data_IF_961151950423
#
_entry.id   IF_961151950423
#
_cell.length_a   1.000
_cell.length_b   1.000
_cell.length_c   1.000
_cell.angle_alpha   90.00
_cell.angle_beta   90.00
_cell.angle_gamma   90.00
#
_symmetry.space_group_name_H-M   'P 1'
#
loop_
_entity.id
_entity.type
_entity.pdbx_description
1 polymer ?
#
# COMPACT_ATOMS: atom_id res chain seq x y z
N UNK A 1 -25.05 -24.08 6.51
CA UNK A 1 -24.35 -24.42 4.92
C UNK A 1 -22.94 -25.75 5.00
N UNK A 2 -23.69 -26.90 3.99
CA UNK A 2 -23.00 -27.41 4.09
C UNK A 2 -22.07 -27.64 3.37
N UNK A 3 -20.36 -28.30 3.77
CA UNK A 3 -18.86 -28.10 3.16
C UNK A 3 -19.19 -28.09 1.36
N UNK A 4 -19.94 -28.80 1.40
CA UNK A 4 -20.21 -29.27 0.02
C UNK A 4 -20.72 -27.79 -1.18
N UNK A 5 -21.35 -27.38 -0.20
CA UNK A 5 -21.97 -26.47 -0.84
C UNK A 5 -20.89 -25.41 -1.42
N UNK A 6 -19.59 -24.88 -0.63
CA UNK A 6 -19.13 -23.74 -0.57
C UNK A 6 -17.65 -24.60 -1.16
N UNK A 7 -17.25 -25.69 -1.62
CA UNK A 7 -16.01 -26.78 -1.41
C UNK A 7 -15.33 -25.95 -2.79
N UNK A 8 -15.93 -25.24 -3.89
CA UNK A 8 -15.43 -24.63 -5.15
C UNK A 8 -14.96 -23.36 -4.38
N UNK A 9 -15.28 -22.92 -3.58
CA UNK A 9 -14.38 -21.40 -3.05
C UNK A 9 -13.51 -21.33 -2.49
N UNK A 10 -12.03 -21.63 -2.88
CA UNK A 10 -11.02 -21.70 -2.27
C UNK A 10 -10.98 -21.06 -1.25
N UNK A 11 -10.93 -19.36 -0.74
CA UNK A 11 -10.81 -18.56 0.38
C UNK A 11 -11.60 -19.03 1.43
N UNK A 12 -12.71 -20.03 1.39
CA UNK A 12 -13.68 -20.98 2.46
C UNK A 12 -12.37 -21.27 3.72
N UNK A 13 -12.07 -22.12 2.88
CA UNK A 13 -10.92 -22.97 3.42
C UNK A 13 -9.35 -22.56 3.27
N UNK A 14 -9.33 -21.34 2.79
CA UNK A 14 -7.96 -20.69 2.65
C UNK A 14 -7.01 -20.65 4.14
N UNK A 15 -6.08 -21.13 4.15
CA UNK A 15 -4.99 -20.80 5.52
C UNK A 15 -4.45 -19.54 5.05
N UNK A 16 -4.00 -18.32 5.03
CA UNK A 16 -3.92 -16.96 4.87
C UNK A 16 -2.82 -17.11 5.74
N UNK A 17 -1.83 -16.90 5.16
CA UNK A 17 -0.38 -16.03 5.75
C UNK A 17 -0.28 -14.96 5.28
N UNK A 18 -0.23 -13.56 6.31
CA UNK A 18 -0.16 -12.43 6.07
C UNK A 18 1.63 -12.14 6.52
N UNK A 19 1.85 -11.03 5.22
CA UNK A 19 3.35 -10.69 5.44
C UNK A 19 3.69 -9.67 4.90
N UNK A 20 4.49 -8.85 5.60
CA UNK A 20 5.22 -7.89 5.15
C UNK A 20 6.79 -8.17 4.68
N UNK A 21 6.89 -8.04 3.62
CA UNK A 21 8.26 -8.30 2.96
C UNK A 21 9.37 -7.73 3.44
N UNK A 22 9.35 -6.81 3.90
CA UNK A 22 10.52 -5.48 4.57
C UNK A 22 10.72 -6.00 5.53
N UNK A 23 10.11 -7.31 6.41
CA UNK A 23 10.34 -7.00 7.44
C UNK A 23 10.84 -9.14 7.72
N UNK A 24 10.00 -10.07 6.38
CA UNK A 24 10.46 -11.35 6.44
C UNK A 24 11.82 -12.31 6.14
N UNK A 25 12.45 -11.63 5.43
CA UNK A 25 14.15 -12.28 5.26
C UNK A 25 14.61 -11.25 4.12
N UNK A 26 15.45 -10.76 4.84
CA UNK A 26 17.06 -10.06 4.18
C UNK A 26 17.70 -11.32 3.63
N UNK A 27 17.73 -11.39 1.87
CA UNK A 27 18.45 -12.07 1.74
C UNK A 27 19.90 -11.97 0.98
N UNK A 28 19.93 -10.17 1.21
CA UNK A 28 21.13 -9.53 0.20
C UNK A 28 22.49 -8.79 1.30
N UNK A 29 22.06 -8.87 2.50
CA UNK A 29 22.62 -8.29 4.15
C UNK A 29 22.65 -6.90 4.18
N UNK A 30 21.48 -6.07 3.50
CA UNK A 30 21.27 -4.23 3.66
C UNK A 30 20.48 -4.47 4.49
N UNK A 31 19.94 -5.33 5.33
CA UNK A 31 18.99 -5.15 6.48
C UNK A 31 17.44 -4.88 6.35
N UNK A 32 17.07 -5.28 5.36
CA UNK A 32 15.46 -4.59 4.77
C UNK A 32 15.39 -6.46 4.03
N UNK A 33 14.46 -6.57 4.87
CA UNK A 33 13.67 -7.70 3.88
C UNK A 33 13.11 -7.40 2.08
N UNK A 34 13.62 -8.84 1.39
CA UNK A 34 13.27 -8.48 -0.13
C UNK A 34 12.63 -9.60 -0.77
N UNK A 35 12.00 -9.82 -1.61
CA UNK A 35 11.37 -10.81 -2.70
C UNK A 35 11.71 -12.05 -2.76
N UNK A 36 13.22 -11.21 -2.86
CA UNK A 36 14.36 -12.84 -3.29
C UNK A 36 14.21 -13.75 -1.93
N UNK A 37 14.17 -13.20 -0.91
CA UNK A 37 14.49 -13.58 0.26
C UNK A 37 12.89 -14.37 0.85
N UNK A 38 11.72 -13.60 0.19
CA UNK A 38 10.45 -14.13 0.06
C UNK A 38 10.46 -15.64 -0.16
N UNK A 39 10.69 -15.52 -1.47
CA UNK A 39 10.90 -17.00 -2.65
C UNK A 39 11.35 -17.86 -2.35
N UNK A 40 12.82 -17.76 -1.26
CA UNK A 40 13.52 -18.90 -0.76
C UNK A 40 12.77 -19.19 0.38
N UNK A 41 11.46 -19.25 0.97
CA UNK A 41 11.09 -19.69 2.01
C UNK A 41 9.80 -20.05 1.99
N UNK A 42 9.01 -19.92 0.43
CA UNK A 42 7.82 -20.37 0.03
C UNK A 42 7.92 -22.06 -0.29
N UNK A 43 8.81 -22.81 0.21
CA UNK A 43 8.56 -24.34 0.28
C UNK A 43 8.30 -24.68 1.90
N UNK A 44 9.06 -23.83 2.46
CA UNK A 44 8.69 -23.50 4.41
C UNK A 44 7.07 -23.32 4.68
N UNK A 45 7.01 -22.25 3.66
CA UNK A 45 5.14 -21.73 4.15
C UNK A 45 4.16 -22.77 3.84
N UNK A 46 4.36 -23.73 2.48
CA UNK A 46 3.86 -24.51 1.87
C UNK A 46 3.86 -25.81 2.79
N UNK A 47 5.06 -26.09 3.27
CA UNK A 47 5.17 -27.26 4.74
C UNK A 47 4.26 -27.02 6.07
N UNK A 48 4.18 -25.78 6.23
CA UNK A 48 3.84 -25.26 7.44
C UNK A 48 2.09 -25.33 6.92
N UNK A 49 1.33 -25.66 5.69
CA UNK A 49 0.17 -25.70 5.21
C UNK A 49 -0.34 -24.58 4.53
N UNK A 50 0.23 -23.52 4.66
CA UNK A 50 -0.38 -22.48 4.23
C UNK A 50 -0.98 -22.34 2.49
N UNK A 51 -1.70 -22.06 2.36
CA UNK A 51 -2.57 -22.07 1.21
C UNK A 51 -2.73 -21.06 0.38
N UNK A 52 -2.61 -19.81 0.78
CA UNK A 52 -2.80 -18.33 0.29
C UNK A 52 -1.74 -17.34 0.99
N UNK A 53 -1.16 -16.73 0.15
CA UNK A 53 0.25 -15.49 0.99
C UNK A 53 -0.71 -14.65 1.07
N UNK A 54 -0.70 -13.32 1.73
CA UNK A 54 -1.34 -12.06 1.19
C UNK A 54 -0.09 -11.11 1.90
N UNK A 55 0.41 -10.69 0.83
CA UNK A 55 1.24 -9.77 0.84
C UNK A 55 0.93 -8.08 1.22
N UNK A 56 1.22 -7.88 2.16
CA UNK A 56 1.75 -6.00 2.30
C UNK A 56 2.21 -5.48 1.30
N UNK A 57 1.75 -3.92 1.25
CA UNK A 57 2.27 -3.21 0.51
C UNK A 57 3.63 -3.58 0.02
N UNK A 58 4.26 -3.18 -1.11
CA UNK A 58 5.67 -3.59 -1.96
C UNK A 58 5.92 -2.45 -3.11
N UNK A 59 4.71 -1.59 -3.41
CA UNK A 59 4.48 -0.48 -4.39
C UNK A 59 5.74 0.78 -3.77
N UNK A 60 6.44 1.38 -4.77
CA UNK A 60 7.07 2.63 -4.66
C UNK A 60 6.41 3.32 -3.65
N UNK A 61 6.66 3.52 -2.53
CA UNK A 61 6.25 4.54 -1.58
C UNK A 61 7.55 5.46 -0.59
N UNK A 62 7.20 6.96 -0.71
CA UNK A 62 8.21 7.72 0.29
C UNK A 62 8.51 7.36 1.59
N UNK A 63 7.36 6.55 1.90
CA UNK A 63 7.66 4.88 3.27
C UNK A 63 7.45 5.82 4.35
N UNK A 64 5.91 6.72 4.75
CA UNK A 64 5.66 7.33 5.76
C UNK A 64 4.72 7.16 6.74
N UNK A 65 4.07 5.79 5.47
CA UNK A 65 2.91 5.17 6.50
C UNK A 65 3.00 3.76 6.28
N UNK A 66 4.13 3.47 6.49
CA UNK A 66 4.49 1.22 6.25
C UNK A 66 4.34 1.17 5.26
N UNK A 67 4.13 2.08 3.76
CA UNK A 67 3.98 1.33 2.43
C UNK A 67 2.85 1.72 2.10
N UNK A 68 1.78 2.00 3.25
CA UNK A 68 0.31 2.61 2.14
C UNK A 68 0.15 3.80 1.54
N UNK A 69 1.49 4.39 1.71
CA UNK A 69 1.64 5.97 0.95
C UNK A 69 2.49 5.84 -0.56
N UNK A 70 1.25 4.89 -1.33
CA UNK A 70 1.52 4.67 -3.00
C UNK A 70 1.81 5.43 -3.71
N UNK A 71 3.17 5.80 -4.30
CA UNK A 71 3.53 6.54 -5.09
C UNK A 71 3.38 6.63 -6.56
N UNK A 72 3.61 4.90 -6.85
CA UNK A 72 3.08 4.21 -8.18
C UNK A 72 2.67 3.04 -7.94
N UNK A 73 1.32 2.46 -8.50
CA UNK A 73 0.66 1.34 -8.41
C UNK A 73 1.15 0.55 -9.14
N UNK A 74 1.72 0.70 -10.26
CA UNK A 74 2.70 -0.16 -11.62
C UNK A 74 4.11 -0.77 -11.03
N UNK A 75 4.84 0.06 -10.23
CA UNK A 75 5.76 -0.25 -9.86
C UNK A 75 6.30 -1.39 -8.49
N UNK A 76 7.42 -1.52 -8.46
CA UNK A 76 8.08 -2.41 -7.02
C UNK A 76 8.98 -1.57 -6.36
N UNK A 77 8.62 -1.68 -5.12
CA UNK A 77 9.85 -0.42 -4.38
C UNK A 77 10.99 -1.41 -4.40
N UNK A 78 11.96 -0.50 -5.03
CA UNK A 78 13.01 -1.11 -5.35
C UNK A 78 14.05 -1.50 -3.99
N UNK A 79 14.03 -1.13 -3.04
CA UNK A 79 13.95 -1.81 -1.55
C UNK A 79 13.89 -3.14 -1.45
N UNK A 80 12.49 -3.42 -2.01
CA UNK A 80 12.05 -5.10 -1.83
C UNK A 80 12.63 -5.89 -3.05
N UNK A 81 13.26 -5.71 -4.30
CA UNK A 81 13.17 -5.91 -5.36
C UNK A 81 12.67 -5.83 -7.06
N UNK A 82 12.56 -6.55 -7.68
CA UNK A 82 11.67 -5.71 -9.26
C UNK A 82 10.00 -7.14 -9.42
N UNK A 83 10.42 -6.52 -10.82
CA UNK A 83 9.16 -7.23 -11.44
C UNK A 83 9.41 -8.80 -11.44
N UNK A 84 10.69 -9.25 -12.03
CA UNK A 84 10.84 -10.42 -11.67
C UNK A 84 11.06 -11.11 -10.63
N UNK A 85 11.59 -10.33 -10.07
CA UNK A 85 11.67 -11.05 -7.92
C UNK A 85 10.04 -11.52 -7.75
N UNK A 86 9.19 -10.42 -8.12
CA UNK A 86 7.53 -10.66 -7.82
C UNK A 86 7.08 -11.45 -8.71
N UNK A 87 7.39 -11.84 -10.28
CA UNK A 87 6.96 -13.22 -10.83
C UNK A 87 7.57 -14.06 -10.70
N UNK A 88 8.74 -14.28 -9.72
CA UNK A 88 9.38 -15.48 -9.24
C UNK A 88 8.55 -15.60 -7.97
N UNK A 89 8.15 -15.14 -7.25
CA UNK A 89 7.34 -15.36 -5.81
C UNK A 89 6.15 -16.15 -6.43
N UNK A 90 5.52 -15.70 -7.38
CA UNK A 90 4.18 -15.94 -7.70
C UNK A 90 4.21 -17.05 -8.34
N UNK A 91 5.08 -17.48 -9.04
CA UNK A 91 4.98 -18.88 -9.65
C UNK A 91 5.69 -20.13 -8.97
N UNK A 92 6.94 -19.79 -8.01
CA UNK A 92 7.08 -20.17 -6.93
C UNK A 92 5.89 -21.06 -6.03
N UNK A 93 5.15 -20.24 -5.68
CA UNK A 93 3.83 -20.00 -4.95
C UNK A 93 2.78 -21.06 -5.14
N UNK A 94 2.45 -20.77 -6.92
CA UNK A 94 1.85 -21.60 -7.52
C UNK A 94 2.09 -22.94 -7.78
N UNK A 95 3.42 -23.10 -8.15
CA UNK A 95 3.67 -24.38 -8.16
C UNK A 95 3.42 -25.28 -7.05
N UNK A 96 3.51 -24.58 -5.92
CA UNK A 96 3.10 -25.63 -4.47
C UNK A 96 1.72 -25.30 -3.95
N UNK A 97 0.75 -25.00 -5.16
CA UNK A 97 -0.69 -24.86 -5.02
C UNK A 97 -0.95 -23.82 -4.13
N UNK A 98 -0.32 -22.51 -3.89
CA UNK A 98 -0.70 -21.79 -3.33
C UNK A 98 -1.18 -20.61 -3.98
N UNK A 99 -2.17 -19.66 -3.77
CA UNK A 99 -2.72 -18.34 -3.90
C UNK A 99 -1.40 -17.02 -3.69
N UNK A 100 -1.55 -16.10 -4.03
CA UNK A 100 -0.88 -14.83 -3.88
C UNK A 100 -2.07 -14.17 -3.93
N UNK A 101 -2.37 -13.47 -3.09
CA UNK A 101 -3.27 -11.79 -2.74
C UNK A 101 -2.27 -10.64 -2.55
N UNK A 102 -2.51 -9.68 -2.74
CA UNK A 102 -1.84 -7.93 -2.17
C UNK A 102 -3.22 -6.71 -1.76
N UNK A 103 -2.46 -6.54 -0.95
CA UNK A 103 -3.05 -5.24 -0.77
C UNK A 103 -3.28 -3.75 -1.88
N UNK A 104 -4.57 -3.39 -1.79
CA UNK A 104 -4.95 -3.10 -3.25
C UNK A 104 -5.28 -1.85 -2.31
N UNK A 105 -4.60 -0.04 -2.44
CA UNK A 105 -4.63 1.00 -1.43
C UNK A 105 -5.05 1.74 -2.31
N UNK A 106 -6.48 1.96 -2.35
CA UNK A 106 -7.04 2.47 -3.39
C UNK A 106 -8.00 3.97 -2.71
N UNK A 107 -8.10 4.11 -1.47
CA UNK A 107 -8.15 5.38 -0.75
C UNK A 107 -7.77 6.58 -0.79
N UNK A 108 -6.20 6.75 -1.07
CA UNK A 108 -5.82 7.42 -0.95
C UNK A 108 -3.83 7.04 -1.69
N UNK A 109 -2.97 8.24 -1.98
CA UNK A 109 -2.24 8.03 -2.57
C UNK A 109 -1.12 9.12 -1.65
N UNK A 110 0.20 8.67 -1.97
CA UNK A 110 1.49 9.67 -1.52
C UNK A 110 0.98 11.39 -1.95
N UNK A 111 1.89 12.09 -1.36
CA UNK A 111 1.64 13.19 -1.73
C UNK A 111 2.67 13.73 -3.11
N UNK A 112 3.63 12.85 -3.07
CA UNK A 112 4.04 12.51 -4.26
C UNK A 112 3.89 11.82 -5.51
N UNK A 113 2.71 11.07 -5.43
CA UNK A 113 2.75 10.67 -6.38
C UNK A 113 1.74 11.38 -7.89
N UNK A 114 2.10 11.02 -9.19
CA UNK A 114 1.49 11.93 -10.16
C UNK A 114 1.01 13.17 -10.44
N UNK A 115 -0.30 12.07 -9.90
CA UNK A 115 -1.50 12.50 -10.07
C UNK A 115 -1.85 13.73 -9.37
N UNK A 116 -1.35 13.38 -7.99
CA UNK A 116 -1.15 14.38 -6.97
C UNK A 116 -0.69 15.87 -7.45
N UNK A 117 0.72 15.32 -7.53
CA UNK A 117 1.39 16.89 -7.68
C UNK A 117 1.02 16.94 -9.09
N UNK A 118 0.26 16.86 -9.84
CA UNK A 118 -0.49 17.48 -11.08
C UNK A 118 -1.83 17.91 -10.65
N UNK A 119 -2.17 17.29 -10.05
CA UNK A 119 -3.57 17.89 -9.26
C UNK A 119 -3.20 19.10 -8.58
N UNK A 120 -2.32 19.23 -7.92
CA UNK A 120 -1.39 20.67 -6.78
C UNK A 120 -1.11 21.26 -7.62
N UNK A 121 -0.54 21.55 -8.34
CA UNK A 121 -0.15 22.22 -9.81
C UNK A 121 -0.83 23.69 -10.52
N UNK A 122 -2.23 22.99 -11.12
CA UNK A 122 -3.10 23.36 -11.76
C UNK A 122 -4.33 23.11 -11.31
N UNK A 123 -5.08 23.68 -10.77
CA UNK A 123 -6.70 23.60 -11.21
C UNK A 123 -7.68 23.17 -11.96
N UNK A 124 -6.92 23.31 -13.43
CA UNK A 124 -7.49 22.98 -14.89
C UNK A 124 -6.68 21.60 -15.23
N UNK A 125 -6.03 21.02 -13.85
CA UNK A 125 -5.25 19.52 -14.04
C UNK A 125 -6.53 18.59 -14.47
N UNK A 126 -6.02 17.64 -15.51
CA UNK A 126 -7.13 16.69 -15.81
C UNK A 126 -7.27 15.59 -14.13
N UNK A 127 -6.31 15.88 -13.27
CA UNK A 127 -6.35 14.94 -12.43
C UNK A 127 -6.65 15.62 -11.02
N UNK A 128 -7.25 16.78 -10.94
CA UNK A 128 -7.81 17.45 -10.18
C UNK A 128 -9.03 17.39 -9.23
N UNK A 129 -9.99 16.40 -10.30
CA UNK A 129 -10.96 15.90 -9.52
C UNK A 129 -10.73 14.45 -8.77
N UNK A 130 -9.68 13.99 -8.69
CA UNK A 130 -9.70 13.34 -8.19
C UNK A 130 -9.04 13.10 -7.01
N UNK A 131 -8.54 14.10 -6.40
CA UNK A 131 -8.52 14.84 -4.93
C UNK A 131 -9.51 15.94 -4.67
N UNK A 132 -9.82 16.13 -2.89
CA UNK A 132 -10.81 16.46 -2.38
C UNK A 132 -10.08 17.98 -1.92
N UNK A 133 -10.44 19.10 -2.30
CA UNK A 133 -9.71 20.13 -2.23
C UNK A 133 -10.89 21.08 -1.34
N UNK A 134 -10.03 22.21 -0.66
CA UNK A 134 -11.11 22.79 -0.03
C UNK A 134 -10.75 24.63 0.51
N UNK A 135 -11.59 25.51 0.09
CA UNK A 135 -10.74 26.86 -0.03
C UNK A 135 -11.44 27.38 1.22
N UNK A 136 -11.90 26.96 1.94
CA UNK A 136 -12.10 27.70 3.27
C UNK A 136 -11.00 27.23 4.66
N UNK A 137 -10.81 28.45 5.64
CA UNK A 137 -10.03 27.95 6.61
C UNK A 137 -10.40 27.19 7.44
N UNK A 138 -9.74 25.93 8.12
CA UNK A 138 -9.74 24.78 8.79
C UNK A 138 -10.42 25.98 9.95
N UNK A 139 -12.25 25.48 10.20
CA UNK A 139 -13.03 25.61 11.76
C UNK A 139 -11.36 25.95 13.32
N UNK A 140 -11.77 26.94 13.73
CA UNK A 140 -10.89 27.10 14.81
C UNK A 140 -10.86 26.33 15.80
N UNK A 141 -10.18 25.73 16.52
CA UNK A 141 -10.52 24.57 17.62
C UNK A 141 -10.40 23.00 17.33
N UNK A 142 -10.47 22.61 15.34
CA UNK A 142 -10.46 21.49 15.35
C UNK A 142 -9.01 21.06 14.99
N UNK A 143 -8.33 20.15 15.75
CA UNK A 143 -7.34 19.67 15.14
C UNK A 143 -7.52 19.32 14.00
N UNK A 144 -6.99 19.61 12.84
CA UNK A 144 -7.18 18.66 11.48
C UNK A 144 -6.69 17.26 11.87
N UNK A 145 -8.03 16.38 11.14
CA UNK A 145 -7.99 15.02 11.63
C UNK A 145 -5.71 14.75 10.85
N UNK A 146 -5.25 14.20 11.95
CA UNK A 146 -4.26 13.79 11.69
C UNK A 146 -4.08 12.77 10.91
N UNK A 147 -3.68 12.53 9.60
CA UNK A 147 -3.28 11.21 9.28
C UNK A 147 -2.73 10.51 10.25
N UNK A 148 -2.63 9.32 10.09
CA UNK A 148 -2.19 8.47 10.91
C UNK A 148 -0.76 8.63 11.32
N UNK A 149 -0.16 9.25 10.13
CA UNK A 149 1.30 9.37 10.12
C UNK A 149 1.26 10.89 11.17
N UNK A 150 1.65 10.79 12.28
CA UNK A 150 2.30 11.74 13.13
C UNK A 150 3.34 11.33 14.18
N UNK A 151 4.30 10.91 14.16
CA UNK A 151 5.46 10.84 15.04
C UNK A 151 5.49 12.34 15.59
N UNK A 152 5.53 12.48 16.56
CA UNK A 152 5.92 14.09 17.68
C UNK A 152 6.76 14.99 17.50
N UNK A 153 6.53 16.06 16.46
CA UNK A 153 7.95 17.24 16.08
C UNK A 153 8.08 17.27 14.84
N UNK A 154 7.97 18.36 14.67
CA UNK A 154 8.26 19.05 12.82
C UNK A 154 6.81 19.39 12.13
N UNK A 155 6.70 19.99 11.98
CA UNK A 155 5.29 20.27 11.12
C UNK A 155 5.83 20.52 9.48
N UNK A 156 5.39 19.81 8.78
CA UNK A 156 4.96 19.94 7.16
C UNK A 156 3.86 21.12 6.93
N UNK A 157 4.32 21.89 6.89
CA UNK A 157 3.40 22.78 6.24
C UNK A 157 4.00 22.98 4.54
N UNK A 158 3.01 22.06 3.83
CA UNK A 158 3.15 22.87 2.22
C UNK A 158 2.39 23.88 1.77
N UNK A 159 3.38 25.17 2.02
CA UNK A 159 2.69 26.40 1.90
C UNK A 159 2.69 26.55 0.71
N UNK A 160 1.71 26.85 -0.27
CA UNK A 160 1.65 27.15 -1.55
C UNK A 160 1.93 29.27 -1.64
N UNK A 161 2.74 29.40 -1.95
CA UNK A 161 2.71 31.04 -2.00
C UNK A 161 1.44 31.47 -3.64
N UNK A 162 0.51 31.60 -3.18
CA UNK A 162 -1.28 31.18 -3.79
C UNK A 162 -2.00 31.02 -3.16
N UNK A 163 -2.13 31.77 -2.54
CA UNK A 163 -4.02 32.01 -2.02
C UNK A 163 -4.42 30.52 -1.74
N UNK A 164 -4.65 30.01 -0.40
CA UNK A 164 -5.61 28.87 -0.34
C UNK A 164 -4.77 27.76 0.70
N UNK A 165 -5.31 27.68 1.90
CA UNK A 165 -4.80 26.35 2.68
C UNK A 165 -5.67 25.03 2.42
N UNK A 166 -4.86 24.25 2.04
CA UNK A 166 -5.59 23.29 0.94
C UNK A 166 -4.92 22.08 1.94
N UNK A 167 -5.82 21.55 2.51
CA UNK A 167 -5.63 19.71 3.51
C UNK A 167 -6.64 18.73 2.81
N UNK A 168 -5.62 17.85 2.27
CA UNK A 168 -6.54 16.50 1.47
C UNK A 168 -6.71 15.36 2.80
N UNK A 169 -8.19 15.42 2.79
CA UNK A 169 -8.65 14.75 3.73
C UNK A 169 -10.00 13.65 3.05
N UNK A 170 -9.89 12.79 3.02
CA UNK A 170 -11.39 11.73 2.62
C UNK A 170 -12.06 11.71 3.84
N UNK A 171 -13.61 12.41 3.32
CA UNK A 171 -14.40 12.23 4.94
C UNK A 171 -15.52 11.61 4.13
N UNK A 172 -16.14 10.50 4.08
CA UNK A 172 -17.30 9.73 4.15
C UNK A 172 -18.62 10.18 4.94
N UNK A 173 -19.28 11.41 4.05
CA UNK A 173 -20.32 12.14 4.63
C UNK A 173 -21.57 10.68 5.11
N UNK A 174 -21.90 10.63 6.03
CA UNK A 174 -23.20 9.80 6.10
C UNK A 174 -24.04 10.44 6.09
N UNK A 175 -24.98 9.81 4.96
CA UNK A 175 -26.91 9.88 5.03
C UNK A 175 -27.45 9.82 5.96
#
# INVERSE_FOLDING_TARGET
MKITDTSDLWWKTAVIYCLDVETFLDSNGDGVGDLQGLSQRIDYLAQLGVTCLWLMPFYPTPDRDDGYDVSDFYGIDPRLGNHGDLVEVIRTARDRGMRVIVDLVINHTSDRHPWFVSALRSVDSPYRDYYVWRSDAPPKGRRTPSSPDRPTGSGARTRSQGSGTSTASTSTSPT
#
